data_IF_618982089752
#
_entry.id   IF_618982089752
#
_cell.length_a   1.000
_cell.length_b   1.000
_cell.length_c   1.000
_cell.angle_alpha   90.00
_cell.angle_beta   90.00
_cell.angle_gamma   90.00
#
_symmetry.space_group_name_H-M   'P 1'
#
loop_
_entity.id
_entity.type
_entity.pdbx_description
1 polymer ?
#
# COMPACT_ATOMS: atom_id res chain seq x y z
N UNK A 1 -16.98 4.59 -4.28
CA UNK A 1 -16.15 3.58 -5.18
C UNK A 1 -14.67 4.65 -5.70
N UNK A 2 -13.44 4.34 -5.83
CA UNK A 2 -12.55 5.13 -6.17
C UNK A 2 -12.79 5.76 -7.68
N UNK A 3 -11.92 6.51 -8.28
CA UNK A 3 -11.72 7.03 -9.46
C UNK A 3 -10.44 8.02 -10.08
N UNK A 4 -9.76 7.06 -10.28
CA UNK A 4 -8.46 7.80 -10.87
C UNK A 4 -8.62 8.93 -11.70
N UNK A 5 -8.26 10.11 -12.00
CA UNK A 5 -8.38 10.93 -12.68
C UNK A 5 -7.03 11.50 -13.19
N UNK A 6 -5.98 11.74 -12.78
CA UNK A 6 -4.85 12.36 -13.27
C UNK A 6 -3.95 11.72 -12.74
N UNK A 7 -2.82 11.53 -13.16
CA UNK A 7 -1.08 10.87 -12.80
C UNK A 7 0.25 11.75 -13.42
N UNK A 8 0.45 12.69 -12.79
CA UNK A 8 1.87 12.94 -13.44
C UNK A 8 3.09 12.69 -13.03
N UNK A 9 3.60 12.93 -13.34
CA UNK A 9 5.40 12.07 -13.52
C UNK A 9 6.60 12.51 -13.75
N UNK A 10 7.71 13.06 -12.90
CA UNK A 10 8.96 13.61 -13.24
C UNK A 10 9.55 13.26 -12.33
N UNK A 11 10.76 13.01 -13.29
CA UNK A 11 12.27 12.36 -12.44
C UNK A 11 12.15 11.03 -12.16
N UNK A 12 11.04 9.52 -12.48
CA UNK A 12 10.79 8.83 -12.00
C UNK A 12 10.87 7.51 -13.16
N UNK A 13 11.79 6.68 -12.97
CA UNK A 13 12.53 5.65 -13.65
C UNK A 13 13.16 5.93 -14.90
N UNK A 14 12.45 5.82 -16.03
CA UNK A 14 12.64 6.53 -17.20
C UNK A 14 11.90 7.51 -17.65
N UNK A 15 11.21 8.26 -16.85
CA UNK A 15 10.75 9.49 -17.14
C UNK A 15 11.65 10.89 -16.79
N UNK A 16 12.37 11.27 -17.58
CA UNK A 16 13.07 12.59 -17.00
C UNK A 16 12.59 14.11 -16.70
N UNK A 17 13.39 14.91 -16.90
CA UNK A 17 12.91 16.78 -16.44
C UNK A 17 11.69 17.30 -16.69
N UNK A 18 11.31 16.43 -18.17
CA UNK A 18 10.18 16.72 -18.28
C UNK A 18 8.54 16.29 -17.80
N UNK A 19 8.28 17.06 -16.96
CA UNK A 19 6.85 16.12 -16.26
C UNK A 19 5.62 16.11 -17.47
N UNK A 20 5.54 14.32 -17.20
CA UNK A 20 4.89 13.54 -17.85
C UNK A 20 3.38 14.00 -17.40
N UNK A 21 1.91 13.85 -18.20
CA UNK A 21 0.68 13.79 -18.02
C UNK A 21 -0.16 12.28 -17.91
N UNK A 22 -0.96 11.42 -17.20
CA UNK A 22 -1.75 10.94 -17.54
C UNK A 22 -3.23 10.87 -17.44
N UNK A 23 -4.09 11.05 -18.19
CA UNK A 23 -5.35 11.26 -17.72
C UNK A 23 -6.12 9.70 -18.25
N UNK A 24 -6.07 9.36 -17.03
CA UNK A 24 -7.51 8.18 -16.42
C UNK A 24 -8.80 8.47 -16.71
N UNK A 25 -9.22 9.62 -16.51
CA UNK A 25 -10.87 9.93 -16.49
C UNK A 25 -11.53 9.40 -17.79
N UNK A 26 -11.46 8.47 -18.20
CA UNK A 26 -12.19 7.91 -19.43
C UNK A 26 -13.00 6.93 -19.30
N UNK A 27 -13.90 6.83 -20.22
CA UNK A 27 -15.30 6.03 -20.00
C UNK A 27 -14.77 4.83 -20.12
N UNK A 28 -13.62 4.52 -21.07
CA UNK A 28 -13.92 3.24 -22.37
C UNK A 28 -12.52 2.53 -21.99
N UNK A 29 -12.42 1.16 -22.28
CA UNK A 29 -11.01 0.43 -22.63
C UNK A 29 -10.27 1.38 -23.18
N UNK A 30 -9.02 1.28 -22.26
CA UNK A 30 -7.33 2.46 -23.14
C UNK A 30 -6.66 1.44 -23.39
N UNK A 31 -6.13 1.47 -24.46
CA UNK A 31 -4.67 0.96 -24.84
C UNK A 31 -3.80 1.78 -25.11
N UNK A 32 -3.18 1.46 -23.99
CA UNK A 32 -1.31 2.04 -24.05
C UNK A 32 -0.46 1.61 -24.86
N UNK A 33 0.02 1.90 -26.18
CA UNK A 33 0.95 1.94 -26.78
C UNK A 33 2.27 2.76 -26.82
N UNK A 34 3.49 2.00 -26.80
CA UNK A 34 4.69 2.70 -26.89
C UNK A 34 5.25 3.06 -28.07
N UNK A 35 5.75 3.91 -28.87
CA UNK A 35 6.38 4.26 -29.66
C UNK A 35 8.06 4.49 -29.27
N UNK A 36 9.29 3.81 -29.96
CA UNK A 36 10.22 4.24 -29.73
C UNK A 36 11.10 4.50 -30.78
N UNK A 37 11.26 5.93 -30.55
CA UNK A 37 11.75 7.12 -31.58
C UNK A 37 12.85 7.20 -32.34
N UNK A 38 14.09 6.51 -31.03
CA UNK A 38 15.22 6.23 -31.64
C UNK A 38 15.43 4.87 -32.50
N UNK A 39 14.87 4.10 -32.30
CA UNK A 39 15.52 2.94 -33.26
C UNK A 39 14.28 2.85 -34.30
N UNK A 40 13.67 3.68 -34.54
CA UNK A 40 12.53 4.10 -36.15
C UNK A 40 12.42 2.24 -36.34
N UNK A 41 11.34 1.81 -35.95
CA UNK A 41 10.66 0.83 -36.36
C UNK A 41 9.54 0.05 -35.70
N UNK A 42 8.53 -0.09 -36.67
CA UNK A 42 7.20 -1.08 -36.31
C UNK A 42 7.11 -2.34 -35.88
N UNK A 43 8.02 -2.51 -35.35
CA UNK A 43 8.80 -4.34 -34.46
C UNK A 43 7.90 -4.12 -33.21
N UNK A 44 7.32 -5.33 -32.78
CA UNK A 44 6.97 -5.26 -31.77
C UNK A 44 7.61 -5.15 -30.73
N UNK A 45 9.66 -5.37 -31.15
CA UNK A 45 10.43 -5.47 -30.15
C UNK A 45 11.00 -4.25 -30.13
N UNK A 46 10.72 -3.22 -30.99
CA UNK A 46 10.83 -1.85 -30.03
C UNK A 46 10.14 -0.92 -29.51
N UNK A 47 8.89 -1.13 -29.39
CA UNK A 47 8.07 -0.69 -28.41
C UNK A 47 8.77 -0.99 -26.98
N UNK A 48 9.40 -2.28 -26.75
CA UNK A 48 9.84 -2.53 -25.46
C UNK A 48 10.94 -1.06 -24.70
N UNK A 49 10.93 -1.00 -23.38
CA UNK A 49 11.52 -0.02 -23.07
C UNK A 49 10.75 1.62 -22.95
N UNK A 50 9.84 1.89 -23.70
CA UNK A 50 8.97 2.95 -23.82
C UNK A 50 8.28 3.82 -22.19
N UNK A 51 8.39 2.93 -21.72
CA UNK A 51 7.81 3.52 -20.24
C UNK A 51 6.39 2.84 -19.93
N UNK A 52 5.59 2.15 -20.39
CA UNK A 52 4.50 1.90 -20.07
C UNK A 52 4.46 1.37 -18.78
N UNK A 53 5.30 0.44 -18.75
CA UNK A 53 5.24 -0.04 -16.91
C UNK A 53 5.79 1.00 -15.89
N UNK A 54 6.33 1.82 -16.41
CA UNK A 54 6.27 3.01 -15.68
C UNK A 54 5.37 3.94 -14.73
N UNK A 55 4.31 3.90 -16.11
CA UNK A 55 3.21 4.65 -15.34
C UNK A 55 2.34 3.74 -14.51
N UNK A 56 2.70 2.18 -14.39
CA UNK A 56 1.79 2.02 -13.46
C UNK A 56 2.44 1.81 -12.48
N UNK A 57 3.95 1.55 -12.15
CA UNK A 57 5.29 2.00 -11.26
C UNK A 57 4.71 3.35 -10.18
N UNK A 58 4.35 4.30 -11.13
CA UNK A 58 4.26 5.98 -10.53
C UNK A 58 2.75 5.60 -10.16
N UNK A 59 2.14 5.12 -10.70
CA UNK A 59 0.29 4.85 -9.79
C UNK A 59 1.12 4.26 -8.23
N UNK A 60 1.07 3.07 -8.09
CA UNK A 60 1.71 1.97 -7.06
C UNK A 60 2.52 3.37 -6.09
N UNK A 61 3.70 4.11 -6.58
CA UNK A 61 4.54 4.43 -5.59
C UNK A 61 3.55 6.14 -5.58
N UNK A 62 2.58 6.70 -5.93
CA UNK A 62 1.41 7.74 -5.45
C UNK A 62 0.69 7.30 -4.56
N UNK A 63 0.40 5.90 -4.45
CA UNK A 63 -0.84 5.81 -3.44
C UNK A 63 0.01 4.74 -2.35
N UNK A 64 0.97 4.22 -2.42
CA UNK A 64 1.86 2.70 -1.33
C UNK A 64 3.20 3.39 -0.77
N UNK A 65 4.01 4.73 -1.91
CA UNK A 65 5.48 4.55 -1.68
C UNK A 65 5.80 3.71 -2.07
N UNK A 66 5.35 2.37 -2.73
CA UNK A 66 6.05 1.67 -3.46
C UNK A 66 5.97 1.17 -4.85
N UNK A 67 7.20 0.87 -5.40
CA UNK A 67 6.79 0.36 -6.74
C UNK A 67 6.20 -1.11 -7.14
N UNK A 68 5.64 -1.82 -7.61
CA UNK A 68 5.38 -2.85 -7.79
C UNK A 68 6.19 -4.07 -7.43
N UNK A 69 7.35 -4.06 -8.39
CA UNK A 69 8.37 -4.62 -8.12
C UNK A 69 9.19 -4.35 -6.88
N UNK A 70 10.04 -4.97 -6.49
CA UNK A 70 10.71 -5.09 -4.92
C UNK A 70 12.33 -4.04 -5.67
N UNK A 71 11.81 -2.97 -5.98
CA UNK A 71 12.81 -1.76 -6.37
C UNK A 71 12.62 -0.79 -5.52
N UNK A 72 14.16 -0.70 -4.30
CA UNK A 72 14.24 0.51 -3.64
C UNK A 72 13.99 1.89 -3.92
N UNK A 73 13.54 2.38 -2.84
CA UNK A 73 12.83 3.76 -3.24
C UNK A 73 14.17 5.11 -4.34
N UNK A 74 15.10 4.60 -3.49
CA UNK A 74 16.33 5.48 -4.19
C UNK A 74 16.32 5.25 -5.43
N UNK A 75 16.22 3.72 -5.96
CA UNK A 75 16.77 3.66 -7.51
C UNK A 75 15.47 4.05 -8.29
N UNK A 76 13.82 4.49 -7.61
CA UNK A 76 13.03 4.86 -8.55
C UNK A 76 13.04 6.34 -9.23
N UNK A 77 14.52 7.15 -8.45
CA UNK A 77 14.97 8.33 -9.07
C UNK A 77 15.66 7.94 -10.57
N UNK A 78 14.99 8.96 -11.16
CA UNK A 78 15.61 9.39 -12.90
C UNK A 78 17.30 9.17 -12.24
N UNK A 79 18.14 7.88 -13.20
CA UNK A 79 19.34 8.15 -12.71
C UNK A 79 20.34 8.86 -13.47
N UNK A 80 19.84 9.56 -14.68
CA UNK A 80 20.34 10.87 -15.63
C UNK A 80 19.82 12.31 -14.34
N UNK A 81 19.01 12.39 -13.94
CA UNK A 81 18.64 13.52 -13.34
C UNK A 81 19.20 13.65 -11.69
N UNK A 82 19.13 12.59 -11.22
CA UNK A 82 19.51 11.85 -9.98
C UNK A 82 18.56 13.21 -9.07
N UNK A 83 17.70 13.72 -9.04
CA UNK A 83 16.93 14.69 -8.33
C UNK A 83 15.71 15.19 -8.59
N UNK A 84 14.86 15.81 -7.41
CA UNK A 84 13.40 16.16 -7.72
C UNK A 84 12.85 14.73 -8.55
N UNK A 85 12.65 13.86 -8.24
CA UNK A 85 11.65 13.49 -8.79
C UNK A 85 10.14 13.61 -7.64
N UNK A 86 9.51 13.68 -8.74
CA UNK A 86 7.60 14.01 -7.93
C UNK A 86 6.87 12.95 -8.70
N UNK A 87 5.90 12.47 -8.18
CA UNK A 87 4.39 11.81 -8.82
C UNK A 87 3.53 12.35 -7.69
N UNK A 88 2.67 12.71 -9.07
CA UNK A 88 1.15 13.64 -8.19
C UNK A 88 0.28 12.10 -8.81
N UNK A 89 -0.72 12.55 -7.76
CA UNK A 89 -2.32 11.65 -7.88
C UNK A 89 -3.59 12.38 -7.55
N UNK A 90 -4.58 12.47 -8.61
CA UNK A 90 -5.59 13.18 -8.40
C UNK A 90 -6.45 11.86 -8.85
N UNK A 91 -7.45 11.90 -7.47
CA UNK A 91 -8.38 10.90 -7.81
C UNK A 91 -9.93 11.15 -7.13
N UNK A 92 -11.07 10.45 -7.29
CA UNK A 92 -12.04 11.39 -6.50
C UNK A 92 -12.83 9.80 -5.63
N UNK A 93 -13.22 9.61 -4.21
CA UNK A 93 -13.93 8.73 -3.88
C UNK A 93 -14.82 9.41 -3.34
N UNK A 94 -16.08 9.42 -2.81
CA UNK A 94 -17.24 9.71 -2.50
C UNK A 94 -17.93 10.98 -2.63
N UNK A 95 -18.06 11.54 -3.71
CA UNK A 95 -18.16 13.09 -4.05
C UNK A 95 -16.87 13.55 -3.60
N UNK A 96 -15.62 13.53 -2.95
CA UNK A 96 -14.64 14.17 -2.78
C UNK A 96 -13.47 14.02 -3.42
N UNK A 97 -12.38 14.84 -3.87
CA UNK A 97 -11.55 15.16 -4.68
C UNK A 97 -10.01 15.21 -3.76
N UNK A 98 -9.57 14.24 -4.13
CA UNK A 98 -7.86 13.45 -2.95
C UNK A 98 -6.61 14.05 -4.16
N UNK A 99 -5.93 14.57 -3.42
CA UNK A 99 -4.58 14.89 -4.43
C UNK A 99 -3.85 14.38 -3.59
N UNK A 100 -2.29 13.60 -4.07
CA UNK A 100 -0.89 13.05 -3.45
C UNK A 100 0.01 13.86 -3.79
N UNK A 101 1.06 14.19 -3.64
CA UNK A 101 1.63 14.76 -4.28
C UNK A 101 3.26 13.85 -3.16
N UNK A 102 3.85 13.11 -3.68
CA UNK A 102 4.86 12.21 -3.56
C UNK A 102 6.51 12.18 -4.58
N UNK A 103 7.38 12.97 -3.63
CA UNK A 103 8.63 13.48 -4.25
C UNK A 103 9.88 12.38 -3.79
N UNK A 104 10.82 12.15 -4.46
CA UNK A 104 12.12 12.18 -3.29
C UNK A 104 13.68 12.66 -4.25
N UNK A 105 14.61 13.36 -2.80
CA UNK A 105 15.08 14.42 -3.12
C UNK A 105 14.90 15.44 -3.89
N UNK A 106 14.19 16.14 -3.16
CA UNK A 106 13.72 16.09 -1.43
C UNK A 106 12.63 14.61 -1.22
N UNK A 107 12.45 14.30 -0.10
CA UNK A 107 11.51 13.37 0.20
C UNK A 107 10.20 14.43 0.72
N UNK A 108 9.29 14.25 -0.19
CA UNK A 108 8.23 14.89 -0.18
C UNK A 108 6.79 14.08 0.44
N UNK A 109 5.55 13.93 0.88
CA UNK A 109 4.27 13.46 0.85
C UNK A 109 3.59 14.69 1.58
N UNK A 110 2.42 15.00 0.74
CA UNK A 110 1.74 15.82 0.76
C UNK A 110 0.06 14.69 0.36
N UNK A 111 -1.30 15.17 1.02
CA UNK A 111 -2.10 14.85 0.94
C UNK A 111 -2.92 15.67 1.02
N UNK A 112 -3.99 16.35 0.10
CA UNK A 112 -4.95 17.06 0.05
C UNK A 112 -6.49 16.53 0.26
N UNK A 113 -7.30 17.57 0.39
CA UNK A 113 -9.17 16.87 0.31
C UNK A 113 -9.60 17.93 -0.21
N UNK A 114 -10.05 18.21 -1.39
CA UNK A 114 -10.93 19.77 -2.05
C UNK A 114 -9.95 20.57 -1.80
N UNK A 115 -8.77 20.63 -2.29
CA UNK A 115 -7.51 21.75 -2.22
C UNK A 115 -7.21 22.00 -1.04
N UNK A 116 -7.76 21.24 -0.01
CA UNK A 116 -7.25 21.97 1.54
C UNK A 116 -6.06 20.77 1.58
N UNK A 117 -4.59 21.29 2.33
CA UNK A 117 -3.53 20.49 2.58
C UNK A 117 -4.24 19.63 3.92
N UNK A 118 -3.96 18.71 4.04
CA UNK A 118 -4.69 18.07 5.47
C UNK A 118 -2.97 17.99 6.25
N UNK A 119 -2.02 17.50 5.71
CA UNK A 119 -0.58 17.19 6.21
C UNK A 119 0.43 17.75 5.11
N UNK A 120 1.41 18.41 5.46
CA UNK A 120 2.69 18.37 4.49
C UNK A 120 3.61 17.94 5.11
N UNK A 121 3.86 16.74 5.08
CA UNK A 121 5.28 15.54 5.90
C UNK A 121 6.57 15.73 5.45
N UNK A 122 7.09 16.26 5.86
CA UNK A 122 8.88 15.78 5.31
C UNK A 122 9.41 14.81 5.88
N UNK A 123 9.00 13.30 4.86
CA UNK A 123 9.27 11.61 5.10
C UNK A 123 10.38 11.94 6.21
N UNK A 124 11.80 12.78 6.22
CA UNK A 124 12.67 12.65 7.59
C UNK A 124 12.46 12.61 8.66
N UNK A 125 11.07 13.49 9.03
CA UNK A 125 10.84 13.85 10.27
C UNK A 125 9.76 12.74 11.21
N UNK A 126 9.39 11.64 10.52
CA UNK A 126 8.61 10.29 10.57
C UNK A 126 6.99 10.38 10.65
N UNK A 127 6.81 11.90 10.12
CA UNK A 127 5.39 11.97 9.95
C UNK A 127 4.59 11.23 8.72
N UNK A 128 5.21 11.16 8.08
CA UNK A 128 5.22 10.08 6.76
C UNK A 128 3.87 8.68 7.27
N UNK A 129 3.90 8.09 8.43
CA UNK A 129 3.32 6.72 8.72
C UNK A 129 2.36 7.19 8.99
N UNK A 130 1.81 8.51 9.35
CA UNK A 130 0.19 8.72 9.75
C UNK A 130 -0.32 9.01 8.58
N UNK A 131 0.13 9.68 7.28
CA UNK A 131 -0.01 10.36 6.22
C UNK A 131 -0.49 9.33 5.59
N UNK A 132 0.37 8.05 5.66
CA UNK A 132 0.21 6.54 4.88
C UNK A 132 -0.89 5.76 5.21
N UNK A 133 -0.51 5.64 6.79
CA UNK A 133 -1.91 4.90 7.26
C UNK A 133 -3.49 5.84 6.75
N UNK A 134 -3.76 6.79 6.86
CA UNK A 134 -4.71 7.57 6.53
C UNK A 134 -5.31 7.68 5.11
N UNK A 135 -4.17 7.39 4.19
CA UNK A 135 -3.82 6.64 2.48
C UNK A 135 -4.73 5.40 2.36
N UNK A 136 -3.98 4.54 3.36
CA UNK A 136 -4.45 3.48 3.08
C UNK A 136 -5.91 2.79 3.54
N UNK A 137 -6.53 3.62 4.38
CA UNK A 137 -7.59 3.42 5.46
C UNK A 137 -8.56 4.49 4.70
N UNK A 138 -8.50 5.19 3.67
CA UNK A 138 -9.37 5.76 2.59
C UNK A 138 -9.35 5.09 1.51
N UNK A 139 -8.07 4.18 1.21
CA UNK A 139 -8.18 3.51 0.09
C UNK A 139 -8.75 2.07 0.17
N UNK A 140 -9.28 1.86 1.63
CA UNK A 140 -9.79 0.45 1.64
C UNK A 140 -9.05 -0.68 1.42
N UNK A 141 -7.72 -0.99 0.70
CA UNK A 141 -7.26 -1.85 -0.02
C UNK A 141 -5.60 -1.47 0.17
N UNK A 142 -4.87 -3.01 0.44
CA UNK A 142 -4.04 -2.92 0.90
C UNK A 142 -2.59 -2.98 -0.58
N UNK A 143 -1.54 -2.95 -0.51
CA UNK A 143 -0.46 -2.91 -1.82
C UNK A 143 -0.49 -3.94 -2.52
N UNK A 144 -0.34 -5.33 -1.26
CA UNK A 144 -0.65 -6.49 -1.64
C UNK A 144 -1.93 -6.29 -3.40
N UNK A 145 -3.32 -6.40 -2.43
CA UNK A 145 -4.18 -6.23 -3.19
C UNK A 145 -4.32 -5.36 -4.18
N UNK A 146 -3.61 -4.08 -4.60
CA UNK A 146 -3.30 -3.47 -5.66
C UNK A 146 -2.55 -4.39 -6.61
N UNK A 147 -1.58 -5.03 -6.17
CA UNK A 147 -0.45 -5.33 -6.80
C UNK A 147 -0.92 -6.88 -7.49
N UNK A 148 -1.67 -7.47 -6.66
CA UNK A 148 -2.08 -8.67 -7.28
C UNK A 148 -3.70 -9.10 -8.04
N UNK A 149 -4.63 -7.99 -7.75
CA UNK A 149 -5.80 -8.09 -8.43
C UNK A 149 -5.91 -6.71 -9.36
N UNK A 150 -5.70 -5.56 -9.02
CA UNK A 150 -5.84 -4.40 -9.78
C UNK A 150 -4.45 -3.77 -10.80
N UNK A 151 -3.49 -4.15 -10.51
CA UNK A 151 -2.20 -3.84 -10.85
C UNK A 151 -1.00 -5.08 -12.06
N UNK A 152 -2.20 -5.80 -12.78
CA UNK A 152 -1.59 -7.30 -13.09
C UNK A 152 0.04 -6.52 -13.97
N UNK A 153 0.84 -6.76 -13.63
CA UNK A 153 2.26 -7.01 -14.34
C UNK A 153 2.76 -8.37 -14.48
N UNK A 154 4.06 -8.33 -15.17
CA UNK A 154 4.49 -9.90 -15.37
C UNK A 154 5.56 -10.01 -14.63
N UNK A 155 5.98 -9.51 -14.36
CA UNK A 155 7.07 -9.24 -13.18
C UNK A 155 6.40 -9.77 -11.65
N UNK A 156 5.55 -9.60 -11.44
CA UNK A 156 5.14 -9.66 -10.15
C UNK A 156 4.47 -11.14 -9.84
N UNK A 157 5.23 -11.58 -8.50
CA UNK A 157 4.95 -13.11 -8.41
C UNK A 157 3.08 -13.88 -8.84
N UNK A 158 2.76 -14.21 -9.67
CA UNK A 158 1.71 -14.91 -9.18
C UNK A 158 0.68 -15.30 -8.14
N UNK A 159 -0.49 -14.87 -8.17
CA UNK A 159 -1.73 -14.91 -6.75
C UNK A 159 -1.12 -16.49 -6.32
N UNK A 160 -1.35 -17.17 -6.97
CA UNK A 160 -1.57 -18.50 -6.97
C UNK A 160 0.06 -19.51 -6.21
N UNK A 161 1.24 -18.83 -6.50
CA UNK A 161 2.58 -19.00 -5.96
C UNK A 161 2.54 -18.26 -4.98
N UNK A 162 1.92 -17.41 -4.05
CA UNK A 162 2.33 -16.64 -2.77
C UNK A 162 1.41 -17.79 -1.69
N UNK A 163 2.66 -17.84 -0.73
CA UNK A 163 2.08 -17.99 0.44
C UNK A 163 0.81 -18.37 0.89
N UNK A 164 0.36 -19.27 1.19
CA UNK A 164 -1.08 -19.44 1.84
C UNK A 164 -1.78 -18.37 2.82
N UNK A 165 -1.15 -17.97 3.56
CA UNK A 165 -1.12 -16.94 4.32
C UNK A 165 -1.10 -15.49 3.62
N UNK A 166 -0.80 -14.85 3.05
CA UNK A 166 -0.74 -14.06 1.93
C UNK A 166 -1.51 -13.85 1.23
N UNK A 167 -1.83 -15.30 0.32
CA UNK A 167 -2.99 -15.40 -0.49
C UNK A 167 -4.21 -15.15 0.66
N UNK A 168 -4.59 -15.73 1.52
CA UNK A 168 -5.56 -15.75 2.40
C UNK A 168 -5.77 -14.58 2.77
N UNK A 169 -5.04 -13.48 3.03
CA UNK A 169 -5.06 -11.79 3.66
C UNK A 169 -5.35 -11.10 2.47
N UNK A 170 -4.91 -11.09 0.93
CA UNK A 170 -5.60 -10.40 0.22
C UNK A 170 -7.10 -11.12 -0.18
N UNK A 171 -7.37 -12.62 -0.33
CA UNK A 171 -8.92 -12.95 -0.40
C UNK A 171 -9.94 -12.24 1.01
N UNK A 172 -9.24 -12.29 1.75
CA UNK A 172 -10.32 -11.88 3.32
C UNK A 172 -10.39 -9.91 2.68
N UNK A 173 -9.40 -9.60 2.56
CA UNK A 173 -9.84 -8.00 2.58
C UNK A 173 -10.57 -7.73 1.31
N UNK A 174 -10.36 -8.68 0.05
CA UNK A 174 -11.49 -8.90 -1.28
C UNK A 174 -12.73 -8.77 -1.14
N UNK A 175 -13.36 -9.78 -0.14
CA UNK A 175 -14.70 -9.89 0.45
C UNK A 175 -14.77 -9.27 1.72
N UNK A 176 -13.88 -8.19 2.09
CA UNK A 176 -14.29 -7.27 3.26
C UNK A 176 -14.51 -8.01 4.59
N UNK A 177 -13.89 -9.30 5.02
CA UNK A 177 -14.25 -9.49 6.04
C UNK A 177 -12.46 -9.65 7.22
N UNK A 178 -12.04 -9.27 6.58
CA UNK A 178 -10.20 -8.33 7.53
C UNK A 178 -10.92 -8.24 9.01
N UNK A 179 -12.01 -7.38 9.25
CA UNK A 179 -12.68 -7.34 10.47
C UNK A 179 -13.34 -8.41 11.76
N UNK A 180 -13.65 -9.24 10.57
CA UNK A 180 -13.69 -10.65 11.61
C UNK A 180 -12.17 -11.38 12.08
N UNK A 181 -11.58 -11.38 11.11
CA UNK A 181 -10.47 -11.95 11.30
C UNK A 181 -9.34 -11.15 12.29
N UNK A 182 -9.54 -10.24 12.44
CA UNK A 182 -8.97 -9.20 13.64
C UNK A 182 -9.55 -9.21 14.87
N UNK A 183 -11.20 -9.62 15.09
CA UNK A 183 -11.89 -9.91 15.89
C UNK A 183 -11.66 -10.98 16.42
N UNK A 184 -11.81 -11.98 15.76
CA UNK A 184 -11.05 -13.27 16.28
C UNK A 184 -9.85 -13.49 17.06
N UNK A 185 -8.73 -12.58 16.55
CA UNK A 185 -7.47 -12.75 17.18
C UNK A 185 -7.50 -12.02 18.23
N UNK A 186 -8.17 -10.98 18.88
CA UNK A 186 -8.23 -10.23 19.90
C UNK A 186 -9.14 -11.43 20.57
N UNK A 187 -10.42 -12.54 20.80
CA UNK A 187 -11.01 -12.99 20.85
C UNK A 187 -10.01 -14.00 21.62
N UNK A 188 -9.03 -14.42 20.49
CA UNK A 188 -8.18 -15.73 21.49
C UNK A 188 -7.17 -15.11 22.09
N UNK A 189 -6.62 -13.64 22.22
CA UNK A 189 -5.82 -12.99 23.17
C UNK A 189 -6.23 -12.72 24.37
N UNK A 190 -8.06 -12.74 24.43
CA UNK A 190 -8.56 -12.45 25.59
C UNK A 190 -8.57 -13.82 26.54
N UNK A 191 -9.23 -14.66 25.74
CA UNK A 191 -9.19 -16.04 26.21
C UNK A 191 -8.21 -16.53 26.61
N UNK A 192 -7.09 -16.48 25.98
CA UNK A 192 -5.23 -17.16 26.86
C UNK A 192 -5.34 -16.16 28.16
N UNK A 193 -5.64 -14.85 27.89
CA UNK A 193 -5.50 -14.00 29.48
C UNK A 193 -6.15 -14.60 30.53
N UNK A 194 -7.56 -14.75 30.13
CA UNK A 194 -8.65 -15.48 31.29
C UNK A 194 -8.60 -17.20 31.65
N UNK A 195 -7.76 -17.81 30.66
CA UNK A 195 -7.13 -19.22 31.00
C UNK A 195 -6.43 -18.63 31.74
N UNK A 196 -5.25 -18.22 32.23
CA UNK A 196 -4.41 -17.71 32.79
C UNK A 196 -4.43 -17.42 34.18
N UNK A 197 -5.57 -16.23 34.23
CA UNK A 197 -5.84 -15.79 35.03
C UNK A 197 -6.76 -17.31 36.21
N UNK A 198 -7.84 -18.00 34.93
CA UNK A 198 -7.87 -19.05 36.18
C UNK A 198 -7.99 -20.11 36.53
N UNK A 199 -6.50 -20.46 36.05
CA UNK A 199 -5.07 -21.59 36.23
C UNK A 199 -4.33 -20.99 37.50
N UNK A 200 -4.53 -19.69 37.76
CA UNK A 200 -3.53 -18.99 38.35
C UNK A 200 -4.94 -18.75 40.23
N UNK A 201 -5.79 -18.63 39.67
CA UNK A 201 -6.92 -18.67 40.76
C UNK A 201 -7.15 -19.62 41.51
N UNK A 202 -7.26 -21.01 40.45
CA UNK A 202 -7.45 -22.19 40.68
C UNK A 202 -6.34 -22.63 41.80
N UNK A 203 -5.00 -22.74 41.40
CA UNK A 203 -3.76 -22.70 42.34
C UNK A 203 -3.70 -22.49 43.64
N UNK A 204 -4.43 -21.34 43.80
CA UNK A 204 -4.86 -20.15 44.57
C UNK A 204 -5.41 -21.03 46.02
N UNK A 205 -7.00 -21.15 45.01
CA UNK A 205 -8.00 -22.30 46.12
C UNK A 205 -6.89 -22.84 46.21
N UNK A 206 -6.93 -24.12 45.88
CA UNK A 206 -5.99 -25.49 46.12
C UNK A 206 -5.39 -25.34 47.31
N UNK A 207 -4.48 -24.30 47.20
CA UNK A 207 -3.35 -23.71 48.50
C UNK A 207 -4.09 -23.36 49.67
N UNK A 208 -5.11 -22.70 49.66
CA UNK A 208 -5.79 -22.20 50.67
C UNK A 208 -6.47 -22.97 51.37
N UNK A 209 -7.28 -24.15 50.46
CA UNK A 209 -7.88 -25.17 50.91
C UNK A 209 -7.09 -26.30 51.66
N UNK A 210 -6.08 -26.40 51.26
CA UNK A 210 -5.30 -27.22 51.85
C UNK A 210 -4.54 -26.57 52.96
N UNK A 211 -4.12 -25.33 53.04
CA UNK A 211 -3.92 -25.30 54.21
C UNK A 211 -4.86 -24.82 55.27
N UNK A 212 -6.34 -24.90 55.15
CA UNK A 212 -7.24 -24.94 56.11
C UNK A 212 -7.78 -26.39 56.63
N UNK A 213 -7.44 -27.18 55.69
CA UNK A 213 -7.72 -28.50 56.02
C UNK A 213 -6.84 -28.80 57.17
N UNK A 214 -5.14 -28.38 57.16
CA UNK A 214 -4.02 -28.58 58.08
C UNK A 214 -4.72 -27.68 59.18
N UNK A 215 -5.47 -26.95 59.00
CA UNK A 215 -5.43 -26.04 60.62
C UNK A 215 -6.44 -27.06 61.47
N UNK A 216 -7.25 -27.43 60.66
CA UNK A 216 -8.75 -28.00 60.89
C UNK A 216 -8.09 -29.37 61.94
N UNK A 217 -7.16 -30.12 61.18
CA UNK A 217 -6.54 -31.47 61.75
C UNK A 217 -5.66 -31.09 63.21
N UNK A 218 -5.53 -29.90 63.36
CA UNK A 218 -4.77 -30.03 64.61
C UNK A 218 -5.69 -28.76 65.56
#
# INVERSE_FOLDING_TARGET
MIKIKELTVKNFMSVGNATQGVDFDREQLTLVLGENLDQGGDDSGSRNGTGKTTIINALSYALYGQALTNIRKDNLVNKTNNKAMLVTLTFEKDGKNYHIERGRKPNLLKFSIDGTDQEITDESQGDSRKTQEDINTLLGMSHDMFKHILALNTYTEPFLSLRSNDQRAIIEQLLGITILSEKADKLREQTKIVKDQLTDETARLTSVTASNEKITEN
#
